data_IF_881603175043
#
_entry.id   IF_881603175043
#
_cell.length_a   1.000
_cell.length_b   1.000
_cell.length_c   1.000
_cell.angle_alpha   90.00
_cell.angle_beta   90.00
_cell.angle_gamma   90.00
#
_symmetry.space_group_name_H-M   'P 1'
#
loop_
_entity.id
_entity.type
_entity.pdbx_description
1 polymer ?
#
# COMPACT_ATOMS: atom_id res chain seq x y z
N UNK A 1 -12.51 6.49 -0.86
CA UNK A 1 -12.06 5.52 -0.13
C UNK A 1 -12.76 4.24 -0.43
N UNK A 2 -12.98 3.83 -1.74
CA UNK A 2 -12.33 2.55 -2.30
C UNK A 2 -11.12 2.69 -3.18
N UNK A 3 -9.95 1.91 -2.63
CA UNK A 3 -9.45 0.34 -3.08
C UNK A 3 -8.94 0.46 -2.41
N UNK A 4 -7.95 0.62 -0.76
CA UNK A 4 -6.84 0.09 -0.18
C UNK A 4 -7.00 -1.33 -0.38
N UNK A 5 -7.93 -1.80 0.33
CA UNK A 5 -7.83 -3.44 0.15
C UNK A 5 -7.48 -4.22 -0.53
N UNK A 6 -8.40 -3.71 -2.04
CA UNK A 6 -8.24 -4.77 -2.53
C UNK A 6 -6.82 -4.47 -3.88
N UNK A 7 -6.42 -2.98 -3.77
CA UNK A 7 -5.04 -2.87 -4.28
C UNK A 7 -3.83 -3.60 -3.45
N UNK A 8 -3.91 -3.81 -1.98
CA UNK A 8 -3.23 -4.56 -0.84
C UNK A 8 -3.18 -5.87 -1.51
N UNK A 9 -4.69 -6.22 -1.67
CA UNK A 9 -4.88 -8.18 -2.07
C UNK A 9 -4.27 -8.25 -3.78
N UNK A 10 -4.17 -7.34 -4.55
CA UNK A 10 -3.16 -7.17 -5.71
C UNK A 10 -2.00 -7.43 -5.38
N UNK A 11 -0.97 -6.68 -4.88
CA UNK A 11 -0.08 -6.61 -4.64
C UNK A 11 0.51 -7.87 -3.96
N UNK A 12 -0.35 -8.45 -2.69
CA UNK A 12 -0.44 -9.78 -2.25
C UNK A 12 0.08 -10.73 -3.49
N UNK A 13 -0.74 -10.83 -4.44
CA UNK A 13 -1.58 -11.89 -5.30
C UNK A 13 -0.09 -12.05 -6.37
N UNK A 14 0.31 -10.53 -6.79
CA UNK A 14 1.32 -10.38 -7.15
C UNK A 14 3.03 -11.15 -6.69
N UNK A 15 2.89 -10.45 -5.50
CA UNK A 15 4.24 -11.24 -4.77
C UNK A 15 3.96 -13.04 -4.94
N UNK A 16 3.11 -13.58 -4.60
CA UNK A 16 2.55 -14.80 -4.28
C UNK A 16 2.98 -15.59 -6.00
N UNK A 17 2.86 -14.78 -6.86
CA UNK A 17 3.13 -15.35 -7.61
C UNK A 17 4.27 -15.18 -8.01
N UNK A 18 4.98 -13.91 -8.21
CA UNK A 18 6.35 -13.98 -7.77
C UNK A 18 7.19 -14.84 -7.03
N UNK A 19 7.22 -15.46 -5.91
CA UNK A 19 7.61 -16.37 -5.16
C UNK A 19 7.65 -17.71 -5.75
N UNK A 20 6.48 -17.98 -6.11
CA UNK A 20 5.97 -19.70 -7.00
C UNK A 20 7.07 -19.66 -8.45
N UNK A 21 7.43 -18.43 -9.11
CA UNK A 21 8.08 -18.54 -10.19
C UNK A 21 9.63 -18.22 -10.10
N UNK A 22 10.21 -17.96 -8.75
CA UNK A 22 11.91 -17.27 -8.17
C UNK A 22 12.18 -18.60 -8.54
N UNK A 23 13.25 -19.23 -8.94
CA UNK A 23 14.52 -20.03 -9.06
C UNK A 23 15.50 -19.66 -8.29
N UNK A 24 15.60 -18.99 -7.60
CA UNK A 24 17.01 -18.79 -7.10
C UNK A 24 16.69 -17.76 -5.76
N UNK A 25 17.94 -18.04 -4.68
CA UNK A 25 17.52 -17.24 -3.30
C UNK A 25 17.53 -15.77 -3.65
N UNK A 26 18.11 -14.92 -4.29
CA UNK A 26 18.38 -13.48 -4.88
C UNK A 26 16.81 -13.38 -5.74
N UNK A 27 16.04 -14.17 -6.27
CA UNK A 27 14.88 -13.59 -6.95
C UNK A 27 14.40 -13.97 -5.84
N UNK A 28 13.83 -14.25 -5.22
CA UNK A 28 13.05 -14.31 -4.04
C UNK A 28 12.84 -13.29 -2.68
N UNK A 29 14.34 -12.93 -2.69
CA UNK A 29 15.25 -11.63 -1.62
C UNK A 29 14.16 -10.11 -2.45
N UNK A 30 14.42 -10.37 -4.22
CA UNK A 30 14.02 -8.97 -5.14
C UNK A 30 12.72 -9.01 -5.11
N UNK A 31 11.72 -10.29 -4.70
CA UNK A 31 10.45 -10.51 -4.92
C UNK A 31 9.68 -9.99 -3.71
N UNK A 32 10.34 -9.38 -2.35
CA UNK A 32 10.18 -9.49 -1.17
C UNK A 32 10.30 -7.69 -1.57
N UNK A 33 11.60 -7.64 -1.58
CA UNK A 33 11.54 -5.65 -1.38
C UNK A 33 11.07 -5.43 -2.08
N UNK A 34 10.29 -5.54 -3.57
CA UNK A 34 9.83 -4.75 -4.29
C UNK A 34 7.98 -5.33 -4.09
N UNK A 35 7.92 -6.12 -3.00
CA UNK A 35 6.74 -5.96 -2.10
C UNK A 35 6.67 -4.89 -1.31
N UNK A 36 7.58 -5.14 -0.91
CA UNK A 36 7.88 -4.25 0.35
C UNK A 36 7.52 -2.90 0.24
N UNK A 37 8.35 -2.17 -0.98
CA UNK A 37 8.34 -0.91 -1.31
C UNK A 37 6.86 -0.64 -2.25
N UNK A 38 6.48 -1.66 -2.70
CA UNK A 38 5.07 -1.60 -3.33
C UNK A 38 3.53 -1.30 -2.36
N UNK A 39 3.64 -1.95 -1.22
CA UNK A 39 2.97 -1.90 -0.20
C UNK A 39 3.42 -0.40 1.29
N UNK A 40 4.52 -0.24 1.22
CA UNK A 40 4.69 0.97 1.35
C UNK A 40 4.16 2.15 0.74
N UNK A 41 4.59 2.30 -0.47
CA UNK A 41 4.13 3.78 -1.26
C UNK A 41 2.45 3.69 -1.01
N UNK A 42 1.99 2.47 -1.65
CA UNK A 42 0.26 2.41 -1.38
C UNK A 42 -0.43 2.95 0.19
N UNK A 43 0.37 2.33 1.34
CA UNK A 43 0.15 2.41 2.85
C UNK A 43 0.57 4.14 2.79
N UNK A 44 1.64 5.23 1.98
CA UNK A 44 1.76 6.11 2.54
C UNK A 44 0.54 7.43 1.84
N UNK A 45 0.60 6.99 0.58
CA UNK A 45 -0.54 7.31 -0.42
C UNK A 45 -1.82 7.28 0.48
N UNK A 46 -2.58 6.38 0.74
CA UNK A 46 -3.29 5.72 1.63
C UNK A 46 -3.83 7.04 3.08
N UNK A 47 -2.60 6.81 3.65
CA UNK A 47 -2.74 8.05 5.13
C UNK A 47 -2.96 9.34 4.68
N UNK A 48 -2.11 9.81 3.45
CA UNK A 48 -1.91 11.03 3.18
C UNK A 48 -3.24 11.45 2.62
N UNK A 49 -4.37 10.53 1.86
CA UNK A 49 -5.74 10.99 1.61
C UNK A 49 -6.60 11.04 2.94
N UNK A 50 -6.43 10.23 3.86
CA UNK A 50 -6.79 10.08 5.11
C UNK A 50 -6.59 11.40 5.93
N UNK A 51 -5.41 11.95 5.96
CA UNK A 51 -5.21 13.00 6.65
C UNK A 51 -5.71 14.44 5.67
N UNK A 52 -5.83 14.48 4.19
CA UNK A 52 -6.67 15.32 3.67
C UNK A 52 -8.27 15.61 4.05
N UNK A 53 -8.62 14.30 4.25
CA UNK A 53 -10.17 13.97 4.62
C UNK A 53 -10.23 15.23 6.39
N UNK A 54 -9.99 14.38 6.99
CA UNK A 54 -9.52 14.70 8.38
C UNK A 54 -8.95 16.31 8.30
N UNK A 55 -8.46 17.31 7.71
CA UNK A 55 -8.11 18.32 7.13
C UNK A 55 -9.34 18.65 6.93
N UNK A 56 -9.86 18.42 5.36
CA UNK A 56 -11.25 19.30 5.57
C UNK A 56 -12.29 19.00 6.48
N UNK A 57 -12.35 18.09 7.06
CA UNK A 57 -13.35 18.26 8.33
C UNK A 57 -13.31 19.33 9.32
N UNK A 58 -11.82 18.97 9.97
CA UNK A 58 -11.39 19.87 10.94
C UNK A 58 -11.67 21.43 10.31
N UNK A 59 -11.46 21.85 9.11
CA UNK A 59 -11.56 22.98 8.77
C UNK A 59 -13.15 23.72 9.01
N UNK A 60 -14.02 22.76 8.92
CA UNK A 60 -15.48 22.82 8.75
C UNK A 60 -16.00 22.65 10.42
N UNK A 61 -15.58 22.45 11.02
CA UNK A 61 -15.62 22.88 12.68
C UNK A 61 -15.06 24.06 13.21
N UNK A 62 -16.21 24.72 13.71
CA UNK A 62 -15.70 25.98 14.32
C UNK A 62 -14.81 25.77 15.35
N UNK A 63 -13.85 26.05 15.48
CA UNK A 63 -12.42 26.06 16.98
C UNK A 63 -13.85 27.31 17.80
N UNK A 64 -13.99 26.93 18.97
CA UNK A 64 -14.26 27.18 20.02
C UNK A 64 -13.53 28.02 20.97
#
# INVERSE_FOLDING_TARGET
MANYTAQVATIHRQFNTALKRAKSRQAVLNAYWKHKAQHEKLLKQHLKEEMADVNRRKSKIKYR
#
